data_IF_476893572734
#
_entry.id   IF_476893572734
#
_cell.length_a   1.000
_cell.length_b   1.000
_cell.length_c   1.000
_cell.angle_alpha   90.00
_cell.angle_beta   90.00
_cell.angle_gamma   90.00
#
_symmetry.space_group_name_H-M   'P 1'
#
loop_
_entity.id
_entity.type
_entity.pdbx_description
1 polymer ?
#
# COMPACT_ATOMS: atom_id res chain seq x y z
N UNK A 1 -11.14 11.00 31.83
CA UNK A 1 -11.66 9.33 31.73
C UNK A 1 -12.66 8.38 32.83
N UNK A 2 -13.39 8.52 31.85
CA UNK A 2 -13.71 6.98 32.64
C UNK A 2 -13.09 5.93 31.95
N UNK A 3 -13.42 4.74 33.06
CA UNK A 3 -12.99 3.47 32.98
C UNK A 3 -13.34 2.60 31.44
N UNK A 4 -12.88 1.40 31.04
CA UNK A 4 -13.25 0.79 30.41
C UNK A 4 -14.33 -0.29 30.39
N UNK A 5 -15.48 -0.79 29.76
CA UNK A 5 -16.88 -1.88 30.03
C UNK A 5 -16.17 -3.19 29.20
N UNK A 6 -16.02 -4.27 29.96
CA UNK A 6 -15.46 -5.10 29.59
C UNK A 6 -16.41 -6.04 28.64
N UNK A 7 -16.14 -6.12 27.19
CA UNK A 7 -17.20 -7.33 27.07
C UNK A 7 -16.99 -8.47 27.47
N UNK A 8 -17.39 -9.68 27.36
CA UNK A 8 -17.64 -10.95 27.80
C UNK A 8 -18.41 -11.59 26.75
N UNK A 9 -17.68 -12.77 26.42
CA UNK A 9 -18.31 -13.67 25.16
C UNK A 9 -18.99 -14.78 25.48
N UNK A 10 -20.16 -15.29 24.62
CA UNK A 10 -20.70 -16.39 24.86
C UNK A 10 -21.57 -16.81 23.95
N UNK A 11 -21.49 -17.74 23.10
CA UNK A 11 -21.80 -19.05 21.84
C UNK A 11 -20.47 -19.98 21.61
N UNK A 12 -20.63 -20.86 21.49
CA UNK A 12 -21.28 -21.68 22.02
C UNK A 12 -20.31 -23.08 21.43
N UNK A 13 -20.09 -24.13 22.42
CA UNK A 13 -20.00 -25.41 21.91
C UNK A 13 -20.49 -26.43 21.38
N UNK A 14 -20.03 -26.94 20.00
CA UNK A 14 -20.04 -27.78 19.51
C UNK A 14 -19.03 -29.00 19.21
N UNK A 15 -19.19 -30.30 19.64
CA UNK A 15 -18.09 -30.71 19.79
C UNK A 15 -19.19 -32.13 18.89
N UNK A 16 -18.14 -32.41 17.56
CA UNK A 16 -19.01 -33.47 16.48
C UNK A 16 -17.40 -34.78 16.75
N UNK A 17 -17.46 -35.54 17.29
CA UNK A 17 -16.38 -37.02 16.84
C UNK A 17 -17.07 -37.82 16.04
N UNK A 18 -16.63 -37.93 15.34
CA UNK A 18 -16.65 -38.98 14.02
C UNK A 18 -15.04 -39.81 13.86
N UNK A 19 -15.32 -41.20 14.66
CA UNK A 19 -14.08 -42.28 14.21
C UNK A 19 -14.77 -42.95 13.08
N UNK A 20 -13.86 -43.51 12.33
CA UNK A 20 -13.97 -44.27 11.51
C UNK A 20 -12.50 -44.77 11.12
N UNK A 21 -12.54 -45.99 11.42
CA UNK A 21 -11.25 -46.96 11.70
C UNK A 21 -11.14 -47.69 10.46
N UNK A 22 -10.16 -47.84 9.48
CA UNK A 22 -10.21 -48.66 8.41
C UNK A 22 -8.72 -49.35 8.24
N UNK A 23 -8.63 -50.67 8.21
CA UNK A 23 -7.45 -51.77 8.59
C UNK A 23 -8.50 -52.61 7.36
N UNK A 24 -7.43 -52.53 5.95
CA UNK A 24 -7.33 -53.93 5.14
C UNK A 24 -6.36 -53.86 4.81
N UNK A 25 -5.41 -54.66 5.05
CA UNK A 25 -5.35 -56.16 4.33
C UNK A 25 -4.60 -56.25 2.93
N UNK A 26 -3.56 -56.97 3.12
CA UNK A 26 -2.17 -57.79 2.46
C UNK A 26 -2.48 -57.98 0.94
N UNK A 27 -1.43 -57.67 0.25
CA UNK A 27 -1.62 -57.89 -1.24
C UNK A 27 -0.28 -57.91 -2.12
N UNK A 28 0.75 -58.80 -1.97
CA UNK A 28 2.15 -58.45 -2.58
C UNK A 28 1.56 -58.18 -4.27
N UNK A 29 2.28 -57.10 -4.50
CA UNK A 29 2.20 -57.67 -6.13
C UNK A 29 3.51 -57.75 -6.94
N UNK A 30 4.20 -58.75 -7.29
CA UNK A 30 5.39 -59.10 -7.46
C UNK A 30 5.76 -58.55 -8.74
N UNK A 31 6.75 -57.76 -9.09
CA UNK A 31 7.64 -57.19 -10.22
C UNK A 31 7.49 -57.57 -11.46
N UNK A 32 6.74 -57.29 -12.39
CA UNK A 32 7.20 -57.36 -14.19
C UNK A 32 7.26 -56.36 -14.81
N UNK A 33 8.61 -56.48 -14.86
CA UNK A 33 9.57 -55.34 -15.82
C UNK A 33 9.05 -54.84 -16.82
N UNK A 34 8.70 -53.99 -17.56
CA UNK A 34 8.02 -53.50 -18.81
C UNK A 34 9.72 -53.04 -19.28
N UNK A 35 10.03 -53.66 -20.90
CA UNK A 35 11.22 -53.67 -21.90
C UNK A 35 11.25 -52.56 -21.84
N UNK A 36 12.51 -51.62 -22.27
CA UNK A 36 12.51 -49.99 -22.75
C UNK A 36 11.94 -50.46 -24.76
N UNK A 37 11.25 -49.70 -24.93
CA UNK A 37 11.58 -49.00 -26.84
C UNK A 37 10.14 -48.22 -27.23
N UNK A 38 10.82 -47.09 -27.03
CA UNK A 38 9.26 -46.46 -27.55
C UNK A 38 9.35 -44.65 -26.94
N UNK A 39 10.14 -44.12 -28.01
CA UNK A 39 10.57 -42.77 -28.12
C UNK A 39 9.09 -42.20 -28.91
N UNK A 40 8.50 -41.73 -27.68
CA UNK A 40 7.34 -40.57 -28.88
C UNK A 40 7.65 -39.38 -28.38
N UNK A 41 8.57 -38.71 -29.05
CA UNK A 41 8.86 -37.07 -28.98
C UNK A 41 7.33 -36.84 -29.63
N UNK A 42 6.29 -36.31 -29.10
CA UNK A 42 5.52 -35.08 -28.80
C UNK A 42 6.18 -34.12 -28.66
N UNK A 43 6.33 -32.89 -29.87
CA UNK A 43 6.35 -31.69 -30.44
C UNK A 43 5.24 -30.82 -29.23
N UNK A 44 6.06 -29.37 -28.87
CA UNK A 44 5.27 -28.78 -28.19
C UNK A 44 3.70 -28.12 -28.55
N UNK A 45 3.25 -28.08 -27.10
CA UNK A 45 2.60 -26.82 -27.26
C UNK A 45 1.90 -25.98 -26.26
N UNK A 46 2.91 -24.45 -26.51
CA UNK A 46 3.02 -23.48 -25.44
C UNK A 46 1.74 -23.15 -24.87
N UNK A 47 0.96 -22.92 -23.74
CA UNK A 47 0.82 -22.35 -23.05
C UNK A 47 1.71 -21.36 -22.24
N UNK A 48 2.39 -20.29 -23.16
CA UNK A 48 2.23 -18.89 -22.07
C UNK A 48 1.11 -18.44 -22.19
N UNK A 49 0.52 -18.23 -21.08
CA UNK A 49 -0.34 -17.90 -20.56
C UNK A 49 0.26 -16.24 -20.84
N UNK A 50 -0.73 -15.20 -21.93
CA UNK A 50 -0.14 -13.68 -21.77
C UNK A 50 -0.85 -13.20 -20.50
N UNK A 51 -0.26 -12.00 -20.06
CA UNK A 51 0.00 -11.43 -19.59
C UNK A 51 -0.45 -11.12 -18.13
N UNK A 52 -0.52 -11.60 -17.20
CA UNK A 52 -0.66 -10.92 -16.00
C UNK A 52 1.12 -10.52 -15.27
N UNK A 53 1.15 -9.23 -15.69
CA UNK A 53 1.70 -8.60 -15.19
C UNK A 53 1.71 -8.38 -13.93
N UNK A 54 2.22 -8.58 -12.67
CA UNK A 54 1.51 -8.11 -11.63
C UNK A 54 1.64 -6.56 -11.37
N UNK A 55 0.77 -6.11 -10.41
CA UNK A 55 0.51 -4.38 -10.41
C UNK A 55 1.49 -3.81 -10.15
N UNK A 56 2.94 -4.28 -9.91
CA UNK A 56 4.14 -3.75 -9.11
C UNK A 56 4.40 -1.99 -9.90
N UNK A 57 3.40 -1.55 -10.90
CA UNK A 57 3.65 -0.10 -10.45
C UNK A 57 3.19 0.89 -9.31
N UNK A 58 2.27 0.42 -9.01
CA UNK A 58 1.16 0.76 -7.52
C UNK A 58 2.01 0.41 -6.72
N UNK A 59 2.22 -1.14 -6.34
CA UNK A 59 3.00 -1.59 -5.28
C UNK A 59 4.48 -0.90 -4.87
N UNK A 60 5.14 -0.83 -5.87
CA UNK A 60 6.60 -0.20 -5.81
C UNK A 60 6.46 1.85 -5.82
N UNK A 61 4.95 2.11 -6.38
CA UNK A 61 4.99 3.44 -5.87
C UNK A 61 4.62 3.60 -4.43
N UNK A 62 3.73 2.92 -3.79
CA UNK A 62 3.29 2.94 -2.55
C UNK A 62 4.15 2.64 -1.52
N UNK A 63 4.92 1.45 -2.01
CA UNK A 63 6.06 1.62 -0.94
C UNK A 63 7.02 2.70 -0.44
N UNK A 64 7.47 2.89 -1.88
CA UNK A 64 8.38 4.43 -2.19
C UNK A 64 7.68 5.63 -1.23
N UNK A 65 6.22 5.75 -1.38
CA UNK A 65 5.65 6.99 -1.02
C UNK A 65 5.92 6.65 1.11
N UNK A 66 5.87 5.15 1.13
CA UNK A 66 5.58 4.98 2.70
C UNK A 66 6.77 4.91 3.02
N UNK A 67 8.02 4.34 2.45
CA UNK A 67 9.50 4.74 2.81
C UNK A 67 10.26 6.47 2.82
N UNK A 68 9.59 6.82 2.32
CA UNK A 68 9.63 8.73 2.06
C UNK A 68 9.02 9.07 3.65
N UNK A 69 7.43 8.97 3.64
CA UNK A 69 7.20 9.54 4.71
C UNK A 69 7.71 9.02 6.38
N UNK A 70 8.02 7.31 6.40
CA UNK A 70 8.82 6.82 7.10
C UNK A 70 10.38 7.82 7.50
N UNK A 71 10.91 8.08 6.33
CA UNK A 71 12.12 9.02 6.90
C UNK A 71 11.91 10.51 7.08
N UNK A 72 10.54 11.11 6.63
CA UNK A 72 9.84 12.26 7.50
C UNK A 72 9.88 12.23 8.20
N UNK A 73 9.03 11.10 9.47
CA UNK A 73 8.91 11.13 10.59
C UNK A 73 10.64 10.51 11.48
N UNK A 74 11.06 9.94 10.97
CA UNK A 74 12.70 10.01 11.36
C UNK A 74 13.23 11.24 11.54
N UNK A 75 12.70 12.11 10.75
CA UNK A 75 13.61 13.64 11.16
C UNK A 75 14.64 13.83 10.03
N UNK A 76 14.40 12.84 8.68
CA UNK A 76 15.11 12.98 8.07
C UNK A 76 14.43 13.73 6.21
N UNK A 77 14.36 14.57 6.89
CA UNK A 77 13.59 15.54 5.65
C UNK A 77 14.32 15.40 3.94
N UNK A 78 15.52 15.58 4.16
CA UNK A 78 16.52 16.04 2.91
C UNK A 78 16.11 14.29 1.86
N UNK A 79 16.53 12.75 2.86
CA UNK A 79 16.03 11.87 2.22
C UNK A 79 14.88 11.98 1.50
N UNK A 80 13.73 11.45 2.64
CA UNK A 80 12.27 11.68 2.34
C UNK A 80 12.18 12.83 0.59
N UNK A 81 12.46 13.84 0.62
CA UNK A 81 12.63 14.91 -0.13
C UNK A 81 12.96 14.36 -1.62
N UNK A 82 14.42 13.65 -1.72
CA UNK A 82 14.65 13.30 -2.73
C UNK A 82 14.20 11.69 -3.48
N UNK A 83 13.59 11.15 -2.30
CA UNK A 83 12.92 10.20 -2.94
C UNK A 83 11.11 10.49 -3.58
N UNK A 84 10.74 11.42 -2.79
CA UNK A 84 9.91 11.90 -3.31
C UNK A 84 9.77 13.11 -4.78
N UNK A 85 10.97 13.52 -5.30
CA UNK A 85 11.45 14.19 -6.56
C UNK A 85 11.66 13.28 -7.11
N UNK A 86 12.14 12.10 -7.09
CA UNK A 86 12.51 10.80 -7.96
C UNK A 86 10.76 10.18 -8.49
N UNK A 87 10.19 10.45 -7.24
CA UNK A 87 8.97 9.76 -8.03
C UNK A 87 8.08 10.81 -8.49
N UNK A 88 8.39 12.04 -8.26
CA UNK A 88 7.98 12.87 -9.55
C UNK A 88 8.43 12.76 -10.80
N UNK A 89 9.46 12.36 -10.80
CA UNK A 89 10.37 12.30 -12.01
C UNK A 89 9.46 10.99 -13.56
N UNK A 90 8.81 10.02 -12.41
CA UNK A 90 8.20 9.09 -12.78
C UNK A 90 6.75 9.00 -13.15
N UNK A 91 6.04 9.76 -11.91
CA UNK A 91 4.63 10.30 -11.64
C UNK A 91 4.23 11.33 -11.56
N UNK A 92 4.56 12.34 -12.37
CA UNK A 92 4.45 14.02 -12.66
C UNK A 92 3.41 14.63 -11.54
N UNK A 93 2.20 13.83 -12.00
CA UNK A 93 0.66 13.87 -11.48
C UNK A 93 0.46 13.58 -10.47
N UNK A 94 0.92 12.38 -9.92
CA UNK A 94 0.32 11.46 -8.96
C UNK A 94 0.17 13.00 -7.42
N UNK A 95 -0.82 12.96 -7.03
CA UNK A 95 -1.23 13.96 -5.98
C UNK A 95 -1.13 13.55 -4.65
N UNK A 96 -0.75 12.44 -4.47
CA UNK A 96 -0.02 12.00 -3.26
C UNK A 96 1.02 12.30 -2.72
N UNK A 97 1.79 11.74 -3.80
CA UNK A 97 3.57 12.76 -4.34
C UNK A 97 3.41 14.14 -3.72
N UNK A 98 2.69 14.55 -4.55
CA UNK A 98 2.72 16.22 -4.82
C UNK A 98 2.66 16.70 -3.20
N UNK A 99 1.56 16.15 -2.86
CA UNK A 99 0.81 16.67 -1.42
C UNK A 99 2.23 15.82 -0.20
N UNK A 100 2.65 14.74 0.03
CA UNK A 100 3.85 14.57 0.63
C UNK A 100 4.95 15.35 0.66
N UNK A 101 5.65 15.50 -1.08
CA UNK A 101 6.68 16.59 -1.17
C UNK A 101 6.16 17.94 -0.31
N UNK A 102 5.00 18.46 -0.61
CA UNK A 102 4.57 19.88 0.06
C UNK A 102 5.01 19.93 2.00
N UNK A 103 4.40 18.37 2.11
CA UNK A 103 4.71 18.36 3.98
C UNK A 103 6.12 18.39 4.28
N UNK A 104 7.02 17.67 3.23
CA UNK A 104 8.57 17.93 3.44
C UNK A 104 9.30 19.73 3.54
N UNK A 105 8.53 19.92 2.61
CA UNK A 105 8.76 21.48 1.84
C UNK A 105 8.16 22.52 3.78
N UNK A 106 7.01 22.69 4.43
CA UNK A 106 6.62 22.56 5.06
C UNK A 106 8.24 22.28 6.85
N UNK A 107 8.18 21.50 6.89
CA UNK A 107 9.30 20.90 7.65
C UNK A 107 10.49 21.40 7.40
N UNK A 108 10.46 21.98 6.02
CA UNK A 108 11.73 22.68 5.78
C UNK A 108 11.75 24.32 6.36
N UNK A 109 10.31 24.35 6.68
CA UNK A 109 9.70 25.73 6.76
C UNK A 109 9.38 26.95 5.40
N UNK A 110 9.33 26.05 4.09
CA UNK A 110 9.71 26.64 2.47
C UNK A 110 7.75 26.36 2.47
N UNK A 111 6.96 27.33 3.34
CA UNK A 111 5.83 27.33 2.90
C UNK A 111 5.56 27.98 1.57
N UNK A 112 6.19 29.06 0.87
CA UNK A 112 5.93 28.98 -0.15
C UNK A 112 5.79 28.21 -0.91
N UNK A 113 6.71 27.39 -1.31
CA UNK A 113 7.28 26.11 -2.29
C UNK A 113 5.99 25.02 -2.14
N UNK A 114 5.50 24.81 -0.92
CA UNK A 114 4.95 23.83 -0.10
C UNK A 114 3.35 24.29 -0.68
N UNK A 115 3.06 25.40 -0.47
CA UNK A 115 1.56 26.00 -1.63
C UNK A 115 1.51 25.44 -2.57
N UNK A 116 2.87 25.90 -3.46
CA UNK A 116 2.64 25.55 -4.95
C UNK A 116 2.60 24.16 -5.57
N UNK A 117 3.20 23.18 -5.06
CA UNK A 117 2.63 22.07 -4.83
C UNK A 117 1.59 21.38 -4.67
N UNK A 118 0.96 22.26 -3.47
CA UNK A 118 0.05 21.37 -3.09
C UNK A 118 -1.60 22.33 -4.06
N UNK A 119 -0.95 23.21 -4.42
CA UNK A 119 -1.94 24.24 -5.73
C UNK A 119 -1.95 23.23 -6.81
N UNK A 120 -0.94 22.54 -7.17
CA UNK A 120 -0.76 21.36 -8.69
C UNK A 120 -1.06 19.97 -7.98
N UNK A 121 -1.16 19.97 -7.15
CA UNK A 121 -2.14 18.23 -6.43
C UNK A 121 -3.54 18.55 -6.70
N UNK A 122 -4.36 19.83 -5.97
CA UNK A 122 -5.52 19.64 -5.58
C UNK A 122 -6.30 19.13 -7.10
N UNK A 123 -6.11 20.03 -7.79
CA UNK A 123 -7.17 19.85 -9.15
C UNK A 123 -6.72 18.21 -9.71
N UNK A 124 -5.90 17.29 -9.35
CA UNK A 124 -5.77 16.10 -9.89
C UNK A 124 -6.29 14.89 -8.70
N UNK A 125 -6.33 15.45 -7.35
CA UNK A 125 -6.83 14.65 -6.29
C UNK A 125 -8.34 14.16 -6.43
N UNK A 126 -9.07 15.07 -7.19
CA UNK A 126 -10.40 15.23 -7.26
C UNK A 126 -10.75 13.44 -7.54
N UNK A 127 -11.44 12.67 -6.99
CA UNK A 127 -11.61 11.20 -7.28
C UNK A 127 -10.69 10.47 -6.86
N UNK A 128 -9.57 11.22 -6.25
CA UNK A 128 -8.58 10.03 -6.59
C UNK A 128 -8.49 9.02 -4.72
N UNK A 129 -9.32 7.95 -4.78
CA UNK A 129 -9.36 7.55 -3.78
C UNK A 129 -8.61 6.55 -2.85
N UNK A 130 -8.22 7.08 -1.99
CA UNK A 130 -6.90 6.54 -0.80
C UNK A 130 -7.30 6.68 0.88
N UNK A 131 -7.51 5.26 1.15
CA UNK A 131 -6.40 5.41 2.91
C UNK A 131 -5.34 6.10 3.16
N UNK A 132 -5.51 6.97 4.07
CA UNK A 132 -4.30 7.49 4.67
C UNK A 132 -4.43 7.91 6.17
N UNK A 133 -2.93 7.73 6.61
CA UNK A 133 -2.99 8.28 8.04
C UNK A 133 -2.28 9.76 7.35
N UNK A 134 -2.54 10.69 8.58
CA UNK A 134 -1.75 12.28 8.63
C UNK A 134 -0.59 11.96 9.64
N UNK A 135 0.33 12.99 9.68
CA UNK A 135 0.93 13.11 10.78
C UNK A 135 0.90 15.32 10.47
N UNK A 136 1.42 15.03 11.64
CA UNK A 136 1.51 17.14 12.18
C UNK A 136 2.83 17.02 12.16
N UNK A 137 3.37 18.16 11.45
CA UNK A 137 5.30 18.57 11.56
C UNK A 137 4.96 19.50 12.52
N UNK A 138 5.10 21.15 11.62
CA UNK A 138 4.98 22.13 12.36
C UNK A 138 4.01 23.00 12.85
N UNK A 139 4.15 23.51 14.08
CA UNK A 139 2.97 24.12 14.91
C UNK A 139 1.18 23.19 14.59
N UNK A 140 1.27 22.38 15.10
CA UNK A 140 0.22 21.54 14.60
C UNK A 140 -0.69 21.33 13.42
N UNK A 141 0.34 21.49 12.05
CA UNK A 141 -0.31 21.81 11.02
C UNK A 141 -0.07 20.10 10.35
N UNK A 142 -0.64 19.18 10.08
CA UNK A 142 -1.41 17.89 9.50
C UNK A 142 -0.82 17.61 8.00
N UNK A 143 -0.02 17.31 7.53
CA UNK A 143 0.52 17.22 6.23
C UNK A 143 0.69 15.96 5.02
N UNK A 144 1.42 14.96 5.89
CA UNK A 144 1.74 14.16 4.95
C UNK A 144 1.05 12.94 5.78
N UNK A 145 0.74 12.22 4.38
CA UNK A 145 -0.21 11.44 4.35
C UNK A 145 0.60 10.14 3.94
N UNK A 146 0.09 9.08 5.24
CA UNK A 146 0.94 7.41 4.97
C UNK A 146 -0.48 6.97 3.89
N UNK A 147 0.36 6.74 3.11
CA UNK A 147 -1.11 5.60 2.20
C UNK A 147 -1.19 4.26 3.10
N UNK A 148 -1.96 3.89 3.15
CA UNK A 148 -2.58 2.02 3.71
C UNK A 148 -1.92 1.37 2.40
N UNK A 149 -0.80 0.21 2.74
CA UNK A 149 -0.63 -0.90 1.30
C UNK A 149 -1.98 -1.75 0.77
N UNK A 150 -3.10 -1.74 1.56
CA UNK A 150 -3.79 -2.44 1.00
C UNK A 150 -5.36 -2.18 0.12
N UNK A 151 -5.13 -0.20 0.53
CA UNK A 151 -6.40 0.57 -0.07
C UNK A 151 -6.01 1.51 -0.75
N UNK A 152 -6.45 1.46 -2.34
CA UNK A 152 -7.09 2.39 -2.69
C UNK A 152 -8.58 2.39 -2.36
N UNK A 153 -9.20 3.20 -1.42
CA UNK A 153 -9.90 3.38 -0.51
C UNK A 153 -11.32 4.03 -1.05
N UNK A 154 -11.88 4.51 -0.12
CA UNK A 154 -13.09 4.86 -0.01
C UNK A 154 -12.93 7.11 -0.21
N UNK A 155 -12.28 7.21 0.71
CA UNK A 155 -11.97 8.49 0.87
C UNK A 155 -11.28 9.48 -0.28
N UNK A 156 -12.02 10.47 -0.51
CA UNK A 156 -11.70 11.06 -1.26
C UNK A 156 -10.46 12.28 -0.79
N UNK A 157 -9.40 12.31 -1.66
CA UNK A 157 -8.04 12.99 -1.32
C UNK A 157 -8.11 14.56 -1.36
N UNK A 158 -9.36 15.21 -2.10
CA UNK A 158 -9.57 16.14 -2.62
C UNK A 158 -9.63 17.43 -1.51
N UNK A 159 -10.79 16.93 -0.84
CA UNK A 159 -10.84 17.54 0.55
C UNK A 159 -9.96 17.91 1.56
N UNK A 160 -8.54 16.65 1.42
CA UNK A 160 -7.65 16.53 2.34
C UNK A 160 -6.28 17.44 2.12
N UNK A 161 -6.39 17.38 0.79
CA UNK A 161 -5.29 17.96 -0.03
C UNK A 161 -5.70 19.73 0.20
N UNK A 162 -6.86 20.14 -0.27
CA UNK A 162 -7.26 21.47 0.04
C UNK A 162 -7.05 22.05 1.45
N UNK A 163 -7.58 21.05 2.65
CA UNK A 163 -7.24 22.09 4.15
C UNK A 163 -5.65 21.90 4.25
N UNK A 164 -4.52 21.18 3.89
CA UNK A 164 -3.67 21.46 3.39
C UNK A 164 -3.33 22.32 2.79
N UNK A 165 -3.58 22.75 2.19
CA UNK A 165 -3.48 24.21 0.93
C UNK A 165 -3.58 25.42 2.03
N UNK A 166 -4.84 25.36 2.70
CA UNK A 166 -5.43 26.72 3.80
C UNK A 166 -4.43 26.43 4.80
N UNK A 167 -3.78 25.40 5.22
CA UNK A 167 -2.96 25.65 6.44
C UNK A 167 -1.63 26.32 6.14
N UNK A 168 -1.19 25.65 5.04
CA UNK A 168 -0.10 26.45 4.51
C UNK A 168 -0.10 27.82 4.27
N UNK A 169 -1.26 28.58 3.79
CA UNK A 169 -1.45 29.57 2.98
C UNK A 169 -1.66 30.59 4.25
N UNK A 170 -2.09 29.85 5.73
CA UNK A 170 -1.92 30.84 6.96
C UNK A 170 -0.71 30.84 7.14
N UNK A 171 0.12 30.17 7.34
CA UNK A 171 1.67 30.54 7.76
C UNK A 171 2.56 31.44 6.69
N UNK A 172 1.73 31.75 5.32
CA UNK A 172 2.40 32.84 4.48
C UNK A 172 2.43 34.55 4.96
N UNK A 173 0.90 34.64 5.90
CA UNK A 173 0.44 35.85 6.15
C UNK A 173 1.36 36.22 7.64
#
# INVERSE_FOLDING_TARGET
>A
MPPPHPFRPLWGLFLFRAGASSRNHEGGRTMRRPSILGLIVTTALTLLAPGTLPAQGADTLTARIIQSYDLLEAGQPDQARKIYEELLQTHPGDPLVLNNLAAVLVKQGKFKEAAAYLEKALPVAKGYKVRVNRVCDVEGICLAFRPLAAAYGDQDLEPLVKLNLEMVRGKLK
#
